data_IF_022002582564
#
_entry.id   IF_022002582564
#
_cell.length_a   1.000
_cell.length_b   1.000
_cell.length_c   1.000
_cell.angle_alpha   90.00
_cell.angle_beta   90.00
_cell.angle_gamma   90.00
#
_symmetry.space_group_name_H-M   'P 1'
#
loop_
_entity.id
_entity.type
_entity.pdbx_description
1 polymer ?
#
# COMPACT_ATOMS: atom_id res chain seq x y z
N UNK A 1 7.97 10.95 22.02
CA UNK A 1 8.32 9.73 22.01
C UNK A 1 7.90 9.33 20.56
N UNK A 2 8.01 9.24 19.49
CA UNK A 2 7.43 8.48 18.39
C UNK A 2 7.00 7.17 18.74
N UNK A 3 5.82 6.53 18.84
CA UNK A 3 5.75 5.39 18.59
C UNK A 3 6.15 4.57 17.86
N UNK A 4 7.27 4.24 17.29
CA UNK A 4 7.71 3.06 16.68
C UNK A 4 7.09 1.96 15.80
N UNK A 5 7.18 2.01 14.56
CA UNK A 5 6.28 0.74 14.04
C UNK A 5 7.12 -0.67 14.68
N UNK A 6 6.02 -1.28 15.16
CA UNK A 6 6.41 -2.68 16.52
C UNK A 6 7.35 -3.75 14.98
N UNK A 7 8.61 -4.28 14.81
CA UNK A 7 8.92 -4.75 14.15
C UNK A 7 8.24 -6.23 14.66
N UNK A 8 8.12 -6.72 14.95
CA UNK A 8 7.15 -7.96 15.28
C UNK A 8 6.09 -7.92 14.25
N UNK A 9 4.76 -6.55 14.12
CA UNK A 9 4.20 -6.73 13.19
C UNK A 9 4.67 -6.46 12.00
N UNK A 10 5.88 -5.56 11.71
CA UNK A 10 6.19 -5.83 10.57
C UNK A 10 7.05 -6.96 9.75
N UNK A 11 7.49 -7.91 10.88
CA UNK A 11 7.68 -9.27 10.29
C UNK A 11 6.72 -9.71 9.85
N UNK A 12 5.47 -10.05 10.62
CA UNK A 12 4.19 -10.50 10.21
C UNK A 12 3.14 -10.20 9.59
N UNK A 13 3.60 -9.21 8.86
CA UNK A 13 2.95 -8.49 7.93
C UNK A 13 3.89 -8.98 6.44
N UNK A 14 5.05 -8.78 6.37
CA UNK A 14 6.06 -10.03 5.40
C UNK A 14 5.48 -11.62 5.49
N UNK A 15 5.67 -12.62 6.22
CA UNK A 15 4.96 -13.67 6.67
C UNK A 15 3.86 -13.88 6.18
N UNK A 16 3.16 -12.78 6.12
CA UNK A 16 1.44 -13.08 5.41
C UNK A 16 1.80 -13.54 3.92
N UNK A 17 2.36 -12.48 3.24
CA UNK A 17 2.76 -12.20 2.37
C UNK A 17 3.54 -13.53 1.86
N UNK A 18 4.44 -13.64 1.85
CA UNK A 18 5.30 -14.85 1.71
C UNK A 18 4.51 -15.95 1.41
N UNK A 19 3.25 -16.31 2.58
CA UNK A 19 2.85 -17.59 2.88
C UNK A 19 1.52 -17.82 2.18
N UNK A 20 1.06 -15.83 1.51
CA UNK A 20 -0.19 -16.52 0.81
C UNK A 20 0.15 -15.08 -0.28
N UNK A 21 0.95 -15.03 -1.00
CA UNK A 21 0.97 -14.29 -2.06
C UNK A 21 -0.47 -13.93 -2.83
N UNK A 22 -1.12 -14.96 -3.58
CA UNK A 22 -1.78 -14.89 -4.14
C UNK A 22 -3.43 -13.91 -3.43
N UNK A 23 -3.38 -14.33 -2.07
CA UNK A 23 -4.48 -13.43 -1.55
C UNK A 23 -4.75 -12.21 -1.29
N UNK A 24 -2.74 -12.00 -0.90
CA UNK A 24 -2.22 -10.47 -0.92
C UNK A 24 -2.39 -9.60 -1.97
N UNK A 25 -1.63 -10.26 -3.40
CA UNK A 25 -2.43 -9.73 -4.58
C UNK A 25 -3.89 -9.42 -4.78
N UNK A 26 -4.78 -10.38 -4.36
CA UNK A 26 -6.58 -10.02 -4.33
C UNK A 26 -6.75 -9.14 -3.73
N UNK A 27 -5.91 -8.96 -2.46
CA UNK A 27 -6.67 -7.32 -1.42
C UNK A 27 -5.92 -6.29 -1.89
N UNK A 28 -4.63 -6.23 -2.88
CA UNK A 28 -4.22 -5.40 -3.60
C UNK A 28 -5.00 -5.09 -4.60
N UNK A 29 -5.47 -5.63 -5.29
CA UNK A 29 -6.20 -5.81 -6.40
C UNK A 29 -6.72 -4.22 -6.96
N UNK A 30 -7.64 -3.75 -6.10
CA UNK A 30 -8.26 -2.51 -6.16
C UNK A 30 -7.66 -1.44 -6.77
N UNK A 31 -6.21 -1.26 -6.07
CA UNK A 31 -5.38 -0.35 -6.51
C UNK A 31 -4.69 -0.40 -7.48
N UNK A 32 -4.23 -2.13 -7.61
CA UNK A 32 -3.44 -2.57 -9.08
C UNK A 32 -4.37 -1.82 -10.45
N UNK A 33 -5.48 -2.49 -10.16
CA UNK A 33 -6.52 -2.07 -11.38
C UNK A 33 -6.56 -0.48 -11.55
N UNK A 34 -6.92 0.34 -10.29
CA UNK A 34 -6.67 2.18 -10.47
C UNK A 34 -5.42 2.54 -11.02
N UNK A 35 -4.81 2.42 -10.80
CA UNK A 35 -3.31 2.27 -11.39
C UNK A 35 -3.10 2.30 -12.93
N UNK A 36 -3.53 0.91 -13.34
CA UNK A 36 -3.45 0.69 -14.93
C UNK A 36 -4.52 1.49 -15.37
N UNK A 37 -5.91 1.67 -14.81
CA UNK A 37 -6.59 2.51 -15.69
C UNK A 37 -5.71 4.19 -15.73
N UNK A 38 -5.82 4.62 -14.34
CA UNK A 38 -4.99 5.94 -14.87
C UNK A 38 -3.76 6.13 -15.79
N UNK A 39 -2.65 4.80 -15.77
CA UNK A 39 -1.79 5.06 -16.50
C UNK A 39 -2.37 4.98 -18.20
N UNK A 40 -3.11 3.68 -18.25
CA UNK A 40 -3.99 4.29 -19.68
C UNK A 40 -4.81 5.18 -20.35
N UNK A 41 -5.16 5.87 -19.36
CA UNK A 41 -6.16 6.92 -19.65
C UNK A 41 -5.08 8.14 -19.72
N UNK A 42 -4.49 8.44 -18.42
CA UNK A 42 -3.78 9.82 -18.20
C UNK A 42 -2.27 9.57 -18.67
N UNK A 43 -1.42 8.43 -18.44
CA UNK A 43 -0.50 8.48 -18.79
C UNK A 43 0.96 7.89 -17.75
N UNK A 44 1.73 7.45 -18.04
CA UNK A 44 2.54 6.91 -16.69
C UNK A 44 2.74 8.36 -15.59
N UNK A 45 2.85 9.31 -16.07
CA UNK A 45 3.21 10.41 -15.14
C UNK A 45 2.31 11.04 -13.95
N UNK A 46 1.19 10.95 -14.59
CA UNK A 46 -0.11 10.51 -13.38
C UNK A 46 0.02 9.25 -12.67
N UNK A 47 -0.01 8.18 -12.91
CA UNK A 47 -0.16 6.74 -12.61
C UNK A 47 1.03 7.25 -11.17
N UNK A 48 1.97 7.69 -11.55
CA UNK A 48 3.49 7.95 -10.45
C UNK A 48 2.96 8.72 -9.61
N UNK A 49 2.36 9.94 -10.06
CA UNK A 49 1.98 10.73 -8.68
C UNK A 49 1.15 10.14 -8.20
N UNK A 50 -0.34 9.38 -8.34
CA UNK A 50 -1.13 8.63 -7.82
C UNK A 50 -0.89 7.11 -7.27
N UNK A 51 0.63 6.86 -7.39
CA UNK A 51 1.36 5.87 -6.84
C UNK A 51 1.89 6.74 -5.07
N UNK A 52 2.55 7.58 -5.83
CA UNK A 52 3.19 8.31 -4.49
C UNK A 52 2.07 8.94 -3.46
N UNK A 53 0.80 9.34 -4.00
CA UNK A 53 -0.36 9.83 -3.24
C UNK A 53 -0.86 8.76 -2.49
N UNK A 54 -0.88 7.50 -2.77
CA UNK A 54 -1.71 6.45 -2.45
C UNK A 54 -0.67 5.75 -0.92
N UNK A 55 0.31 6.24 -1.25
CA UNK A 55 1.36 5.35 -0.19
C UNK A 55 1.67 6.42 0.79
N UNK A 56 1.31 7.82 0.40
CA UNK A 56 1.56 8.56 1.89
C UNK A 56 0.28 8.53 2.61
N UNK A 57 -0.71 8.63 1.57
CA UNK A 57 -2.04 8.84 2.41
C UNK A 57 -1.99 7.49 3.25
N UNK A 58 -1.69 6.38 2.75
CA UNK A 58 -2.13 5.06 3.18
C UNK A 58 -0.83 4.87 5.06
N UNK A 59 0.09 5.42 4.84
CA UNK A 59 1.29 5.45 5.69
C UNK A 59 0.51 6.50 6.49
N UNK A 60 -0.46 7.78 6.42
CA UNK A 60 -0.11 8.85 7.39
C UNK A 60 -1.84 8.26 7.94
N UNK A 61 -2.77 7.14 6.91
CA UNK A 61 -3.80 6.49 7.95
C UNK A 61 -3.78 5.77 8.73
N UNK A 62 -2.34 4.84 8.69
CA UNK A 62 -1.69 3.80 9.81
C UNK A 62 -1.14 4.31 10.81
N UNK A 63 -0.38 5.89 11.00
CA UNK A 63 -0.10 6.69 11.95
C UNK A 63 -1.25 7.47 12.67
N UNK A 64 -2.38 7.66 12.30
CA UNK A 64 -3.46 8.14 12.33
C UNK A 64 -4.52 7.66 13.34
N UNK A 65 -4.16 6.32 13.29
CA UNK A 65 -5.04 5.33 13.57
C UNK A 65 -4.40 4.35 15.16
N UNK A 66 -3.12 5.10 15.17
CA UNK A 66 -2.47 4.63 16.43
C UNK A 66 -2.29 5.15 17.87
N UNK A 67 -3.59 6.34 17.97
CA UNK A 67 -3.99 6.78 19.34
C UNK A 67 -5.36 6.38 19.65
#
# INVERSE_FOLDING_TARGET
MAKEIDPLRAQGALAVLKQHPGMVLFAVSPVIIVLGAVWWIAGPGWAGLLLVALVLAGGAALLLKRN
#
